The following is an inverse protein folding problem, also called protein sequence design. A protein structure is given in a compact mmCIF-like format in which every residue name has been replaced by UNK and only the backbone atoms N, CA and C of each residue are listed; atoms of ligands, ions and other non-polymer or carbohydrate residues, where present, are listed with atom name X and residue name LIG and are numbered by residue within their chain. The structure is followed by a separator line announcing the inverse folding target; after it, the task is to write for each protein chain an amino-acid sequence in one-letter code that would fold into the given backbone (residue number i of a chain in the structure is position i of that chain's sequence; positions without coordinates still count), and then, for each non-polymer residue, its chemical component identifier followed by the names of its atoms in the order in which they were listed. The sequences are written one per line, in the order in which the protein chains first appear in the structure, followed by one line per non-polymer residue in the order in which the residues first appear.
data_IF_072468255082
#
_entry.id   IF_072468255082
#
_cell.length_a   1.000
_cell.length_b   1.000
_cell.length_c   1.000
_cell.angle_alpha   90.00
_cell.angle_beta   90.00
_cell.angle_gamma   90.00
#
_symmetry.space_group_name_H-M   'P 1'
#
loop_
_entity.id
_entity.type
_entity.pdbx_description
1 polymer ?
#
# COMPACT_ATOMS: atom_id res chain seq x y z
N UNK A 1 -2.24 20.55 -7.19
CA UNK A 1 -2.25 19.21 -6.50
C UNK A 1 -0.39 18.77 -6.70
N UNK A 2 -0.23 18.02 -5.47
CA UNK A 2 1.57 18.19 -5.37
C UNK A 2 1.14 16.86 -5.25
N UNK A 3 2.32 16.53 -6.11
CA UNK A 3 2.47 15.22 -5.94
C UNK A 3 2.77 13.69 -4.90
N UNK A 4 1.78 14.08 -3.97
CA UNK A 4 1.93 13.36 -3.27
C UNK A 4 0.38 12.56 -2.93
N UNK A 5 -0.76 12.94 -3.30
CA UNK A 5 -2.05 12.43 -3.14
C UNK A 5 -2.29 10.66 -3.65
N UNK A 6 -1.51 10.10 -3.59
CA UNK A 6 -1.82 8.78 -4.14
C UNK A 6 -2.17 7.60 -3.21
N UNK A 7 -1.02 7.64 -1.99
CA UNK A 7 -0.68 6.61 -0.84
C UNK A 7 0.16 7.69 -0.17
N UNK A 8 -0.20 6.37 1.13
CA UNK A 8 0.10 6.36 2.22
C UNK A 8 1.45 6.27 2.92
N UNK A 9 2.33 7.26 3.08
CA UNK A 9 3.88 6.81 3.49
C UNK A 9 3.39 5.82 4.51
N UNK A 10 3.95 4.58 4.36
CA UNK A 10 3.94 3.60 5.83
C UNK A 10 5.51 3.72 6.33
N UNK A 11 6.43 4.09 6.04
CA UNK A 11 7.57 3.80 6.88
C UNK A 11 8.64 4.22 5.99
N UNK A 12 9.74 4.40 6.77
CA UNK A 12 11.20 4.84 6.02
C UNK A 12 12.30 3.75 6.47
N UNK A 13 12.69 3.32 5.51
CA UNK A 13 13.45 2.04 5.84
C UNK A 13 15.18 2.18 4.85
N UNK A 14 15.83 1.54 5.57
CA UNK A 14 17.26 1.79 5.04
C UNK A 14 17.58 -0.03 4.46
N UNK A 15 17.75 -0.05 3.72
CA UNK A 15 18.06 -1.48 2.84
C UNK A 15 19.88 -1.68 2.72
N UNK A 16 19.89 -2.87 3.08
CA UNK A 16 21.02 -3.44 3.41
C UNK A 16 21.91 -2.93 1.62
N UNK A 17 23.11 -2.25 1.67
CA UNK A 17 23.84 -1.81 0.60
C UNK A 17 23.63 -0.52 -0.20
N UNK A 18 22.54 0.04 0.69
CA UNK A 18 21.83 1.79 0.33
C UNK A 18 22.45 2.26 1.25
N UNK A 19 22.64 3.87 1.46
CA UNK A 19 23.02 4.73 2.06
C UNK A 19 22.01 5.65 2.40
N UNK A 20 20.83 5.87 1.14
CA UNK A 20 19.66 6.61 1.12
C UNK A 20 18.40 5.55 1.36
N UNK A 21 18.05 6.48 2.79
CA UNK A 21 16.28 5.81 3.50
C UNK A 21 15.56 5.91 1.88
N UNK A 22 14.57 4.31 1.80
CA UNK A 22 13.85 4.36 0.84
C UNK A 22 12.85 5.04 1.86
N UNK A 23 11.49 5.16 1.13
CA UNK A 23 10.28 5.88 1.37
C UNK A 23 9.34 4.73 1.32
N UNK A 24 8.61 3.74 1.99
CA UNK A 24 7.30 2.69 1.67
C UNK A 24 5.68 3.62 1.14
N UNK A 25 5.29 3.30 0.14
CA UNK A 25 4.06 3.39 0.53
C UNK A 25 3.20 2.74 0.05
N UNK A 26 1.86 3.09 0.64
CA UNK A 26 1.07 2.02 0.14
C UNK A 26 -0.44 2.80 -0.51
N UNK A 27 -0.98 2.24 -1.49
CA UNK A 27 -2.31 2.40 -1.81
C UNK A 27 -3.15 1.88 -1.34
N UNK A 28 -4.68 2.32 -0.43
CA UNK A 28 -5.02 2.30 0.16
C UNK A 28 -6.53 1.20 -0.21
N UNK A 29 -6.40 0.05 -0.71
CA UNK A 29 -7.64 -0.33 -1.69
C UNK A 29 -8.41 -1.35 -0.33
N UNK A 30 -9.76 -1.65 -0.40
CA UNK A 30 -10.39 -2.88 -0.11
C UNK A 30 -11.27 -3.29 -1.65
N UNK A 31 -10.17 -4.17 -2.02
CA UNK A 31 -10.98 -5.07 -3.18
C UNK A 31 -12.35 -5.92 -2.59
N UNK A 32 -12.83 -6.28 -1.46
CA UNK A 32 -14.18 -6.62 -1.35
C UNK A 32 -14.97 -5.28 -1.34
N UNK A 33 -14.61 -4.58 -1.85
CA UNK A 33 -15.87 -3.38 -2.05
C UNK A 33 -16.26 -3.55 -3.05
N UNK A 34 -15.62 -4.33 -4.49
CA UNK A 34 -16.04 -4.77 -5.88
C UNK A 34 -16.78 -6.13 -5.80
N UNK A 35 -17.61 -5.36 -6.59
CA UNK A 35 -18.72 -6.85 -7.11
C UNK A 35 -17.84 -7.32 -8.35
N UNK A 36 -17.86 -8.85 -7.85
CA UNK A 36 -16.88 -9.54 -8.98
C UNK A 36 -18.51 -9.58 -10.38
N UNK A 37 -18.29 -9.50 -11.13
CA UNK A 37 -19.21 -9.56 -12.18
C UNK A 37 -19.53 -11.10 -13.23
N UNK A 38 -20.41 -11.62 -12.93
CA UNK A 38 -20.38 -12.67 -13.39
C UNK A 38 -19.67 -13.55 -14.43
N UNK A 39 -18.86 -14.75 -14.45
CA UNK A 39 -18.15 -15.06 -15.09
C UNK A 39 -19.10 -15.19 -16.36
N UNK A 40 -18.82 -14.28 -17.96
CA UNK A 40 -19.02 -14.70 -18.14
C UNK A 40 -18.78 -16.10 -19.35
N UNK A 41 -19.48 -16.66 -20.16
CA UNK A 41 -19.72 -18.17 -20.30
C UNK A 41 -18.82 -18.36 -21.42
N UNK A 42 -17.79 -19.52 -21.27
CA UNK A 42 -16.41 -19.81 -21.64
C UNK A 42 -16.92 -19.63 -23.14
N UNK A 43 -16.27 -18.44 -23.82
CA UNK A 43 -15.99 -18.97 -25.24
C UNK A 43 -15.12 -19.86 -26.15
N UNK A 44 -15.70 -20.64 -26.52
CA UNK A 44 -14.72 -21.68 -27.48
C UNK A 44 -13.96 -21.15 -28.29
N UNK A 45 -12.76 -20.67 -28.03
CA UNK A 45 -11.97 -20.02 -29.02
C UNK A 45 -11.34 -20.99 -29.99
N UNK A 46 -10.96 -20.47 -31.22
CA UNK A 46 -10.20 -21.22 -31.96
C UNK A 46 -8.89 -20.46 -32.18
N UNK A 47 -7.71 -21.15 -32.55
CA UNK A 47 -6.25 -20.77 -33.09
C UNK A 47 -5.95 -19.82 -33.35
N UNK A 48 -6.93 -19.23 -34.84
CA UNK A 48 -6.92 -18.02 -35.33
C UNK A 48 -7.87 -16.98 -34.21
N UNK A 49 -9.09 -17.10 -33.54
CA UNK A 49 -9.57 -15.91 -32.97
C UNK A 49 -8.27 -15.69 -31.56
N UNK A 50 -7.64 -16.81 -31.31
CA UNK A 50 -6.50 -16.50 -29.73
C UNK A 50 -5.45 -15.80 -30.16
N UNK A 51 -5.24 -15.89 -31.36
CA UNK A 51 -3.84 -15.38 -32.15
C UNK A 51 -4.41 -13.79 -32.53
N UNK A 52 -5.19 -13.64 -33.03
CA UNK A 52 -5.95 -12.01 -33.39
C UNK A 52 -6.22 -11.36 -31.78
N UNK A 53 -6.63 -11.96 -31.34
CA UNK A 53 -7.13 -11.24 -29.67
C UNK A 53 -5.85 -10.83 -29.14
N UNK A 54 -4.57 -11.85 -29.15
CA UNK A 54 -3.67 -11.71 -28.62
C UNK A 54 -2.55 -10.53 -28.97
N UNK A 55 -2.83 -10.23 -30.05
CA UNK A 55 -2.12 -9.05 -31.13
C UNK A 55 -2.72 -8.13 -30.99
N UNK A 56 -4.35 -7.89 -30.76
CA UNK A 56 -4.98 -6.64 -30.08
C UNK A 56 -5.03 -6.45 -28.91
N UNK A 57 -4.96 -6.81 -27.84
CA UNK A 57 -4.24 -6.93 -26.52
C UNK A 57 -2.73 -6.00 -26.56
N UNK A 58 -1.82 -7.13 -26.81
CA UNK A 58 -0.11 -6.42 -27.70
C UNK A 58 -0.05 -4.88 -28.00
N UNK A 59 -1.51 -4.58 -29.03
CA UNK A 59 -1.03 -3.52 -29.35
C UNK A 59 -1.90 -1.96 -28.28
N UNK A 60 -2.73 -2.54 -27.99
CA UNK A 60 -3.61 -1.36 -26.79
C UNK A 60 -2.75 -1.60 -25.83
N UNK A 61 -2.07 -2.09 -25.48
CA UNK A 61 -0.71 -2.69 -24.38
C UNK A 61 0.08 -1.57 -24.66
N UNK A 62 0.57 -1.41 -25.81
CA UNK A 62 1.80 -0.81 -26.29
C UNK A 62 0.87 0.79 -26.49
N UNK A 63 0.29 0.61 -26.82
CA UNK A 63 -0.87 2.25 -26.64
C UNK A 63 -0.68 2.92 -25.50
N UNK A 64 -1.24 2.53 -24.35
CA UNK A 64 -1.64 2.41 -23.44
C UNK A 64 -0.35 2.94 -22.76
N UNK A 65 1.26 2.21 -23.07
CA UNK A 65 2.33 2.07 -22.29
C UNK A 65 3.12 3.42 -23.08
N UNK A 66 2.82 3.76 -23.84
CA UNK A 66 3.52 4.99 -25.00
C UNK A 66 2.37 6.24 -24.56
N UNK A 67 1.44 6.26 -24.06
CA UNK A 67 0.78 7.68 -23.47
C UNK A 67 1.53 7.79 -22.32
N UNK A 68 2.04 9.03 -22.01
CA UNK A 68 2.91 10.09 -21.28
C UNK A 68 1.86 10.18 -20.44
N UNK A 69 0.57 9.19 -19.96
CA UNK A 69 -0.40 9.41 -18.89
C UNK A 69 -0.12 9.16 -17.43
N UNK A 70 -0.47 10.53 -16.50
CA UNK A 70 -0.19 10.17 -15.44
C UNK A 70 -1.58 9.52 -14.96
N UNK A 71 -0.68 7.92 -14.83
CA UNK A 71 -1.78 6.82 -14.37
C UNK A 71 -2.03 6.82 -12.97
N UNK A 72 -1.60 7.81 -12.23
CA UNK A 72 -1.87 7.47 -10.74
C UNK A 72 -3.25 8.48 -10.62
N UNK A 73 -3.18 10.31 -11.48
CA UNK A 73 -4.31 11.05 -11.21
C UNK A 73 -5.57 10.10 -12.15
N UNK A 74 -5.29 9.53 -13.36
CA UNK A 74 -6.34 9.13 -14.53
C UNK A 74 -6.90 7.52 -13.62
N UNK A 75 -6.19 6.95 -12.93
CA UNK A 75 -6.69 5.80 -12.07
C UNK A 75 -7.31 6.63 -10.91
N UNK A 76 -6.72 6.46 -10.21
CA UNK A 76 -7.49 7.07 -8.57
C UNK A 76 -8.99 8.35 -8.56
N UNK A 77 -8.62 9.04 -9.21
CA UNK A 77 -9.25 10.07 -9.44
C UNK A 77 -10.56 10.35 -10.29
N UNK A 78 -10.86 9.52 -11.41
CA UNK A 78 -11.22 9.04 -12.67
C UNK A 78 -12.46 7.74 -12.52
N UNK A 79 -11.61 6.20 -12.23
CA UNK A 79 -12.21 5.36 -11.70
C UNK A 79 -13.13 5.19 -10.56
N UNK A 80 -14.31 4.92 -11.34
CA UNK A 80 -15.49 4.46 -9.92
C UNK A 80 -15.06 3.02 -9.11
N UNK A 81 -14.35 2.15 -9.62
CA UNK A 81 -13.59 1.15 -8.99
C UNK A 81 -12.68 1.82 -8.00
N UNK A 82 -11.90 2.36 -7.91
CA UNK A 82 -10.91 2.99 -7.10
C UNK A 82 -11.50 3.96 -6.39
N UNK A 83 -12.51 4.63 -6.56
CA UNK A 83 -13.44 5.33 -5.46
C UNK A 83 -14.14 4.36 -4.66
N UNK A 84 -14.76 3.51 -5.41
CA UNK A 84 -15.54 2.14 -4.16
C UNK A 84 -14.50 0.99 -3.15
N UNK A 85 -13.27 0.84 -3.69
CA UNK A 85 -12.27 0.51 -2.83
C UNK A 85 -12.01 1.34 -2.16
N UNK A 86 -11.76 2.91 -2.23
CA UNK A 86 -11.49 3.65 -1.32
C UNK A 86 -12.02 4.47 -0.17
N UNK A 87 -13.05 3.95 -0.22
CA UNK A 87 -14.71 4.80 0.39
C UNK A 87 -14.37 4.25 1.62
N UNK A 88 -13.65 3.32 2.26
CA UNK A 88 -13.60 3.43 3.71
C UNK A 88 -12.36 4.21 3.98
N UNK A 89 -11.37 4.44 3.80
CA UNK A 89 -10.51 5.38 3.86
C UNK A 89 -10.84 6.50 3.75
N UNK A 90 -11.28 7.21 5.24
CA UNK A 90 -11.73 8.04 5.02
C UNK A 90 -10.91 9.36 5.53
N UNK A 91 -10.90 10.23 5.15
CA UNK A 91 -10.03 11.72 5.69
C UNK A 91 -9.86 11.70 7.45
N UNK A 92 -10.50 11.44 8.49
CA UNK A 92 -10.37 11.28 9.38
C UNK A 92 -9.29 10.21 9.58
N UNK A 93 -9.41 8.97 9.08
CA UNK A 93 -8.83 7.96 9.46
C UNK A 93 -7.04 7.99 8.71
N UNK A 94 -7.28 9.11 7.27
CA UNK A 94 -5.99 9.51 6.69
C UNK A 94 -5.40 10.46 7.84
N UNK A 95 -5.84 11.37 8.38
CA UNK A 95 -5.10 12.37 9.04
C UNK A 95 -4.65 11.78 10.58
N UNK A 96 -5.24 10.95 11.14
CA UNK A 96 -5.31 10.19 12.13
C UNK A 96 -4.00 9.80 12.42
N UNK A 97 -4.03 8.87 10.80
CA UNK A 97 -2.51 8.03 10.52
C UNK A 97 -1.59 8.91 10.47
N UNK A 98 -1.83 10.14 9.75
CA UNK A 98 -0.43 10.86 9.36
C UNK A 98 0.24 11.04 11.04
N UNK A 99 -1.05 12.04 11.66
CA UNK A 99 -0.76 12.00 12.89
C UNK A 99 0.42 11.73 13.66
N UNK A 100 -0.39 9.78 13.73
CA UNK A 100 0.82 8.69 14.31
C UNK A 100 2.35 8.34 13.79
N UNK A 101 2.08 8.32 12.69
CA UNK A 101 3.39 8.53 11.67
C UNK A 101 4.54 9.58 11.88
N UNK A 102 3.58 10.94 11.98
CA UNK A 102 4.38 11.88 11.95
C UNK A 102 5.41 11.40 13.91
N UNK A 103 4.85 11.75 14.47
CA UNK A 103 5.22 11.47 15.77
C UNK A 103 6.19 10.18 15.75
N UNK A 104 6.12 8.89 15.50
CA UNK A 104 6.61 8.05 15.59
C UNK A 104 7.84 8.93 14.81
N UNK A 105 8.50 9.36 13.56
CA UNK A 105 9.05 9.83 12.77
C UNK A 105 9.97 10.85 13.42
N UNK A 106 9.12 11.50 14.38
CA UNK A 106 9.96 12.23 15.16
C UNK A 106 10.69 11.97 16.33
N UNK A 107 10.26 11.02 16.97
CA UNK A 107 10.59 9.81 17.94
C UNK A 107 9.65 9.74 19.08
N UNK A 108 8.65 10.45 18.82
CA UNK A 108 7.30 11.24 19.97
C UNK A 108 6.81 9.39 20.34
N UNK A 109 6.99 8.37 20.62
CA UNK A 109 6.90 7.04 20.31
C UNK A 109 5.21 7.36 21.40
N UNK A 110 5.25 7.57 22.37
CA UNK A 110 4.07 7.57 22.88
C UNK A 110 3.22 7.60 22.53
N UNK A 111 3.05 9.13 21.99
CA UNK A 111 1.98 9.78 21.01
C UNK A 111 1.57 9.63 19.96
N UNK A 112 2.65 8.85 19.14
CA UNK A 112 2.69 8.10 17.86
C UNK A 112 1.74 6.84 18.01
N UNK A 113 1.89 6.43 19.73
CA UNK A 113 1.34 4.75 19.74
C UNK A 113 -0.36 5.41 20.31
N UNK A 114 -0.29 6.19 20.86
CA UNK A 114 -2.11 6.31 20.83
C UNK A 114 -3.23 6.58 19.72
N UNK A 115 -2.39 7.65 18.76
CA UNK A 115 -2.79 7.55 17.17
C UNK A 115 -2.80 6.78 15.85
N UNK A 116 -2.01 5.76 16.32
CA UNK A 116 -1.88 4.31 15.83
C UNK A 116 -2.70 3.43 15.90
N UNK A 117 -2.76 3.36 17.55
CA UNK A 117 -4.03 2.61 18.08
C UNK A 117 -5.47 2.51 17.63
N UNK A 118 -5.23 4.22 17.61
CA UNK A 118 -6.71 4.64 16.94
C UNK A 118 -7.43 4.42 15.40
N UNK A 119 -6.23 4.46 15.11
CA UNK A 119 -6.62 4.04 13.61
C UNK A 119 -7.00 2.33 13.42
N UNK A 120 -5.88 2.00 14.21
CA UNK A 120 -5.90 0.13 14.10
C UNK A 120 -7.48 -0.19 14.08
N UNK A 121 -8.48 -0.01 14.83
CA UNK A 121 -9.71 -0.56 14.79
C UNK A 121 -10.87 0.52 13.83
N UNK A 122 -10.17 1.86 13.24
CA UNK A 122 -11.28 2.60 12.22
C UNK A 122 -12.10 1.79 11.48
N UNK A 123 -11.12 1.72 10.39
CA UNK A 123 -11.64 0.88 9.33
C UNK A 123 -12.79 -0.43 9.26
N UNK A 124 -13.04 -0.81 10.61
CA UNK A 124 -13.94 -2.04 10.88
C UNK A 124 -13.11 -3.47 10.79
N UNK A 125 -11.92 -3.62 10.01
CA UNK A 125 -10.89 -4.49 9.89
C UNK A 125 -9.18 -3.85 10.93
N UNK A 126 -8.45 -4.64 11.02
CA UNK A 126 -7.31 -4.47 11.74
C UNK A 126 -6.36 -3.33 10.43
N UNK A 127 -5.87 -2.20 10.55
CA UNK A 127 -5.17 -1.61 10.08
C UNK A 127 -3.47 -2.26 9.87
N UNK A 128 -3.34 -3.12 8.89
CA UNK A 128 -2.03 -3.45 8.65
C UNK A 128 -0.94 -2.84 9.36
N UNK A 129 -0.61 -1.25 8.28
CA UNK A 129 0.30 -1.09 8.70
C UNK A 129 0.38 -0.32 10.05
N UNK A 130 -0.70 0.68 10.67
CA UNK A 130 -0.71 0.82 12.14
C UNK A 130 -0.60 -0.57 13.16
N UNK A 131 -0.83 -1.92 13.05
CA UNK A 131 -0.40 -2.46 13.48
C UNK A 131 0.72 -2.97 13.53
N UNK A 132 1.77 -2.71 12.28
CA UNK A 132 3.16 -3.03 12.15
C UNK A 132 4.16 -1.75 12.86
N UNK A 133 3.46 -0.87 12.66
CA UNK A 133 4.25 0.18 13.54
C UNK A 133 4.20 0.11 15.22
N UNK A 134 3.00 -0.54 15.84
CA UNK A 134 2.76 -0.96 16.84
C UNK A 134 3.50 -1.87 17.22
N UNK A 135 4.08 -2.96 16.73
CA UNK A 135 4.32 -4.07 16.76
C UNK A 135 6.05 -3.90 17.03
N UNK A 136 6.42 -3.00 15.71
CA UNK A 136 7.82 -2.44 15.97
C UNK A 136 8.46 -1.50 16.86
N UNK A 137 7.15 -0.86 17.67
CA UNK A 137 7.94 0.32 18.27
C UNK A 137 7.45 -0.26 19.78
N UNK A 138 6.67 -1.42 19.88
CA UNK A 138 6.07 -1.59 21.20
C UNK A 138 7.18 -2.92 21.82
N UNK A 139 7.62 -4.25 21.10
CA UNK A 139 8.19 -5.42 20.97
C UNK A 139 9.60 -5.06 21.24
N UNK A 140 9.97 -4.17 20.33
CA UNK A 140 11.68 -4.02 20.50
C UNK A 140 11.79 -3.09 21.57
N UNK A 141 11.01 -2.21 21.78
CA UNK A 141 11.41 -0.39 22.28
C UNK A 141 10.55 0.00 23.25
N UNK A 142 9.57 -0.83 23.86
CA UNK A 142 8.54 -0.43 24.89
C UNK A 142 8.38 0.67 24.39
N UNK A 143 7.89 1.27 23.34
CA UNK A 143 7.50 2.52 23.15
C UNK A 143 8.30 3.76 23.37
N UNK A 144 9.68 3.24 23.63
CA UNK A 144 10.73 4.85 23.45
C UNK A 144 11.27 4.57 22.12
N UNK A 145 11.82 5.86 21.79
CA UNK A 145 12.66 5.93 20.83
C UNK A 145 13.67 5.60 21.57
N UNK A 146 14.47 5.05 20.20
CA UNK A 146 16.46 4.94 20.33
C UNK A 146 17.22 6.56 20.74
N UNK A 147 18.06 6.46 20.93
CA UNK A 147 18.38 8.09 21.35
C UNK A 147 18.95 8.83 20.04
N UNK A 148 19.47 7.61 18.90
CA UNK A 148 19.62 7.85 17.91
C UNK A 148 18.61 7.85 16.78
N UNK A 149 17.19 7.92 16.98
CA UNK A 149 16.06 7.44 16.13
C UNK A 149 16.34 8.71 15.23
N UNK A 150 16.37 8.67 13.59
CA UNK A 150 16.14 9.93 12.98
C UNK A 150 14.57 9.11 11.86
N UNK A 151 13.65 9.17 12.31
CA UNK A 151 12.47 8.45 11.43
C UNK A 151 13.24 7.14 10.55
N UNK A 152 13.85 6.57 11.15
CA UNK A 152 14.46 5.55 9.83
C UNK A 152 15.22 4.45 10.50
N UNK A 153 14.58 3.12 9.86
CA UNK A 153 15.32 1.79 10.74
C UNK A 153 15.74 0.98 9.69
N UNK A 154 16.11 0.30 9.74
CA UNK A 154 17.23 -1.12 8.80
C UNK A 154 16.00 -2.13 8.44
N UNK A 155 15.50 -2.07 6.89
CA UNK A 155 14.22 -3.14 6.45
C UNK A 155 15.23 -4.73 7.02
N UNK A 156 14.28 -5.20 8.28
CA UNK A 156 14.92 -6.13 8.69
C UNK A 156 13.74 -7.68 8.16
N UNK A 157 14.06 -8.29 6.95
CA UNK A 157 13.66 -8.92 6.11
C UNK A 157 13.64 -10.06 6.56
N UNK A 158 12.93 -10.79 7.56
CA UNK A 158 12.83 -11.78 7.99
C UNK A 158 13.61 -13.01 7.33
N UNK A 159 14.49 -13.64 8.00
CA UNK A 159 15.03 -15.02 7.18
C UNK A 159 13.76 -15.56 6.41
N UNK A 160 13.93 -15.83 5.18
CA UNK A 160 12.94 -16.79 4.74
C UNK A 160 12.23 -17.93 5.55
N UNK A 161 10.95 -17.87 6.32
CA UNK A 161 10.62 -18.90 6.93
C UNK A 161 10.18 -20.09 5.38
N UNK A 162 10.73 -21.22 5.29
CA UNK A 162 10.26 -22.31 4.63
C UNK A 162 8.67 -22.56 3.96
N UNK A 163 8.12 -21.44 3.70
CA UNK A 163 7.40 -21.59 2.39
C UNK A 163 7.52 -23.31 1.94
N UNK A 164 6.55 -24.15 2.71
CA UNK A 164 6.43 -25.46 1.73
C UNK A 164 6.26 -25.22 0.34
N UNK A 165 7.55 -25.07 -0.67
CA UNK A 165 6.72 -25.77 -1.74
C UNK A 165 5.96 -26.60 -2.40
N UNK A 166 5.19 -25.95 -3.11
CA UNK A 166 4.00 -26.69 -3.27
C UNK A 166 4.33 -27.90 -4.16
N UNK A 167 4.39 -29.10 -3.97
CA UNK A 167 4.72 -30.21 -5.05
C UNK A 167 3.69 -30.80 -5.69
#
# INVERSE_FOLDING_TARGET
ANAGDGGRLLDRVIIKGSVEPLRLYALDLDSAALRVSEQKASIAWNTRQRFRARQMLEMEKRERAALDVDVVTQLLDFSPQMSAMRARYDEEFLQVFKMGFRNYEEGEWQTARRFLARTLDMLGTKDGPSNYLLQYMGTRYDFQAPDNWRGVHPLELEPESEYPRPG
#
